data_IF_698461592042
#
_entry.id   IF_698461592042
#
_cell.length_a   1.000
_cell.length_b   1.000
_cell.length_c   1.000
_cell.angle_alpha   90.00
_cell.angle_beta   90.00
_cell.angle_gamma   90.00
#
_symmetry.space_group_name_H-M   'P 1'
#
loop_
_entity.id
_entity.type
_entity.pdbx_description
1 polymer ?
#
# COMPACT_ATOMS: atom_id res chain seq x y z
N UNK A 1 5.36 -18.18 -18.97
CA UNK A 1 4.17 -19.40 -17.90
C UNK A 1 3.41 -17.97 -17.11
N UNK A 2 2.05 -17.95 -17.22
CA UNK A 2 1.25 -16.52 -16.78
C UNK A 2 1.32 -17.06 -15.39
N UNK A 3 1.74 -15.87 -14.64
CA UNK A 3 1.80 -16.10 -13.20
C UNK A 3 0.81 -15.46 -12.35
N UNK A 4 -0.29 -15.83 -11.98
CA UNK A 4 -1.52 -15.76 -11.42
C UNK A 4 -1.52 -14.55 -10.55
N UNK A 5 -0.73 -14.43 -9.60
CA UNK A 5 0.39 -13.18 -8.67
C UNK A 5 0.45 -11.66 -9.61
N UNK A 6 0.90 -12.15 -10.90
CA UNK A 6 1.07 -10.91 -11.42
C UNK A 6 -0.13 -10.22 -12.46
N UNK A 7 -1.56 -11.39 -12.72
CA UNK A 7 -2.02 -11.08 -13.61
C UNK A 7 -3.19 -10.53 -12.00
N UNK A 8 -3.39 -10.42 -10.75
CA UNK A 8 -4.15 -10.17 -10.02
C UNK A 8 -3.54 -8.78 -9.34
N UNK A 9 -2.41 -8.64 -9.39
CA UNK A 9 -1.50 -7.33 -9.93
C UNK A 9 -1.91 -6.48 -10.41
N UNK A 10 -1.56 -7.05 -11.66
CA UNK A 10 -2.02 -6.06 -12.96
C UNK A 10 -3.73 -5.45 -13.15
N UNK A 11 -4.69 -6.37 -12.68
CA UNK A 11 -5.95 -6.08 -12.54
C UNK A 11 -6.40 -4.77 -11.44
N UNK A 12 -5.58 -4.48 -10.49
CA UNK A 12 -5.80 -3.31 -9.88
C UNK A 12 -5.67 -2.08 -10.27
N UNK A 13 -4.31 -2.30 -11.33
CA UNK A 13 -4.15 -0.90 -12.36
C UNK A 13 -5.67 -1.08 -13.37
N UNK A 14 -6.40 -1.84 -13.59
CA UNK A 14 -7.72 -2.01 -14.48
C UNK A 14 -8.68 -1.33 -13.98
N UNK A 15 -8.85 -2.07 -12.35
CA UNK A 15 -9.78 -1.48 -10.94
C UNK A 15 -9.66 0.26 -11.28
N UNK A 16 -8.80 0.29 -11.16
CA UNK A 16 -8.25 1.84 -10.30
C UNK A 16 -9.39 2.74 -11.58
N UNK A 17 -9.19 3.21 -12.87
CA UNK A 17 -9.75 3.79 -13.25
C UNK A 17 -11.37 3.63 -13.43
N UNK A 18 -11.71 1.82 -13.75
CA UNK A 18 -12.64 1.69 -13.17
C UNK A 18 -13.55 2.59 -11.67
N UNK A 19 -13.15 2.47 -10.98
CA UNK A 19 -13.28 2.86 -9.58
C UNK A 19 -13.48 4.32 -9.84
N UNK A 20 -12.37 5.47 -10.17
CA UNK A 20 -12.97 6.73 -10.78
C UNK A 20 -13.85 6.93 -11.92
N UNK A 21 -14.51 6.09 -12.74
CA UNK A 21 -15.30 6.04 -13.64
C UNK A 21 -16.89 6.12 -12.86
N UNK A 22 -16.71 5.03 -11.51
CA UNK A 22 -17.76 4.94 -11.07
C UNK A 22 -18.31 5.98 -10.30
N UNK A 23 -17.19 6.58 -9.46
CA UNK A 23 -17.03 7.36 -8.85
C UNK A 23 -17.89 9.13 -9.66
N UNK A 24 -17.01 9.04 -10.56
CA UNK A 24 -17.99 10.66 -11.58
C UNK A 24 -19.10 10.09 -11.98
N UNK A 25 -19.36 8.89 -12.30
CA UNK A 25 -21.09 8.53 -12.27
C UNK A 25 -21.80 8.64 -11.03
N UNK A 26 -21.15 8.97 -10.53
CA UNK A 26 -22.04 8.40 -8.82
C UNK A 26 -22.81 7.06 -8.34
N UNK A 27 -22.10 6.10 -8.64
CA UNK A 27 -22.31 4.99 -8.80
C UNK A 27 -22.34 4.29 -7.62
N UNK A 28 -22.80 4.70 -6.31
CA UNK A 28 -22.11 4.28 -4.94
C UNK A 28 -22.07 2.73 -4.74
N UNK A 29 -23.18 2.05 -4.95
CA UNK A 29 -23.69 0.45 -5.04
C UNK A 29 -22.32 0.16 -5.71
N UNK A 30 -22.07 0.01 -6.88
CA UNK A 30 -21.33 -0.58 -7.51
C UNK A 30 -19.88 0.03 -7.34
N UNK A 31 -19.66 0.92 -6.57
CA UNK A 31 -17.70 1.48 -6.20
C UNK A 31 -17.52 0.67 -5.29
N UNK A 32 -18.54 0.49 -4.35
CA UNK A 32 -18.01 -0.60 -2.39
C UNK A 32 -17.98 -1.76 -3.27
N UNK A 33 -18.49 -2.33 -4.05
CA UNK A 33 -18.90 -3.61 -4.55
C UNK A 33 -17.19 -3.91 -5.69
N UNK A 34 -16.85 -2.57 -6.62
CA UNK A 34 -15.35 -2.78 -6.84
C UNK A 34 -14.52 -2.55 -6.28
N UNK A 35 -14.74 -1.35 -4.75
CA UNK A 35 -13.42 -1.23 -4.06
C UNK A 35 -13.57 -3.10 -3.22
N UNK A 36 -14.37 -3.70 -2.87
CA UNK A 36 -14.00 -4.88 -1.94
C UNK A 36 -13.41 -5.82 -2.70
N UNK A 37 -13.91 -6.18 -4.00
CA UNK A 37 -13.29 -6.98 -4.71
C UNK A 37 -11.54 -6.30 -5.46
N UNK A 38 -11.18 -4.94 -5.71
CA UNK A 38 -9.69 -4.47 -5.56
C UNK A 38 -9.23 -5.05 -4.26
N UNK A 39 -9.85 -5.21 -2.74
CA UNK A 39 -9.01 -5.61 -1.93
C UNK A 39 -9.09 -7.37 -1.75
N UNK A 40 -10.25 -7.61 -1.92
CA UNK A 40 -9.75 -8.79 -2.13
C UNK A 40 -8.59 -9.31 -3.34
N UNK A 41 -8.45 -8.90 -4.40
CA UNK A 41 -7.60 -9.21 -5.20
C UNK A 41 -6.32 -9.13 -4.49
N UNK A 42 -5.92 -8.16 -3.78
CA UNK A 42 -4.69 -7.54 -2.98
C UNK A 42 -4.28 -9.14 -1.91
N UNK A 43 -5.41 -9.13 -1.09
CA UNK A 43 -5.18 -10.30 0.14
C UNK A 43 -5.09 -11.67 -1.20
N UNK A 44 -5.30 -12.07 -2.10
CA UNK A 44 -5.14 -12.82 -3.32
C UNK A 44 -4.15 -13.50 -3.53
N UNK A 45 -3.48 -11.76 -4.23
CA UNK A 45 -1.94 -12.24 -5.14
C UNK A 45 -1.30 -12.34 -4.28
N UNK A 46 -0.99 -11.33 -2.92
CA UNK A 46 0.35 -11.59 -1.86
C UNK A 46 0.18 -13.41 -1.29
N UNK A 47 -1.07 -14.21 -1.03
CA UNK A 47 -1.54 -15.40 -0.78
C UNK A 47 -1.12 -16.41 -2.35
N UNK A 48 -1.23 -16.25 -3.63
CA UNK A 48 -1.04 -17.30 -4.48
C UNK A 48 0.62 -16.86 -4.43
N UNK A 49 1.21 -15.57 -4.36
CA UNK A 49 2.78 -15.26 -4.78
C UNK A 49 3.80 -16.70 -3.58
N UNK A 50 3.39 -16.33 -2.79
CA UNK A 50 3.84 -16.98 -1.76
C UNK A 50 3.34 -18.73 -1.60
N UNK A 51 2.09 -19.00 -1.69
CA UNK A 51 1.92 -20.50 -2.09
C UNK A 51 2.48 -21.19 -3.25
N UNK A 52 2.38 -20.50 -4.58
CA UNK A 52 3.37 -21.27 -5.46
C UNK A 52 4.61 -20.48 -5.63
N UNK A 53 5.69 -19.83 -4.93
CA UNK A 53 6.70 -19.44 -4.84
C UNK A 53 7.40 -18.82 -5.97
N UNK A 54 6.43 -17.47 -6.51
CA UNK A 54 6.17 -17.38 -8.02
C UNK A 54 6.61 -15.30 -7.62
N UNK A 55 7.58 -15.15 -6.87
CA UNK A 55 7.50 -13.74 -6.37
C UNK A 55 8.80 -13.22 -7.77
N UNK A 56 8.32 -12.27 -8.05
CA UNK A 56 9.35 -11.57 -9.35
C UNK A 56 9.16 -9.99 -9.36
N UNK A 57 10.40 -9.57 -9.73
CA UNK A 57 10.91 -7.92 -9.59
C UNK A 57 9.69 -7.64 -10.18
N UNK A 58 9.11 -7.92 -11.66
CA UNK A 58 7.92 -7.20 -12.36
C UNK A 58 6.62 -7.14 -11.43
N UNK A 59 6.27 -8.63 -10.24
CA UNK A 59 5.40 -8.55 -10.12
C UNK A 59 5.29 -7.50 -8.81
N UNK A 60 6.46 -7.78 -8.24
CA UNK A 60 6.88 -6.55 -6.80
C UNK A 60 6.31 -5.28 -7.85
N UNK A 61 6.75 -4.73 -8.52
CA UNK A 61 6.59 -3.26 -9.42
C UNK A 61 5.21 -3.51 -9.95
N UNK A 62 4.80 -4.17 -10.13
CA UNK A 62 2.97 -3.89 -10.65
C UNK A 62 2.31 -3.95 -9.47
N UNK A 63 2.79 -4.56 -8.38
CA UNK A 63 2.27 -4.69 -7.14
C UNK A 63 2.18 -2.91 -6.48
N UNK A 64 3.53 -2.48 -6.47
CA UNK A 64 3.61 -1.22 -5.82
C UNK A 64 2.91 -0.25 -6.42
N UNK A 65 2.62 0.04 -7.99
CA UNK A 65 2.49 0.68 -9.13
C UNK A 65 0.39 0.55 -8.86
N UNK A 66 0.05 -0.37 -8.32
CA UNK A 66 -1.21 -0.65 -8.29
C UNK A 66 -1.73 -0.51 -7.21
N UNK A 67 -0.89 -0.19 -5.70
CA UNK A 67 -0.94 0.01 -4.50
C UNK A 67 -1.18 1.59 -4.14
N UNK A 68 -0.08 2.08 -5.54
CA UNK A 68 -0.33 3.81 -5.67
C UNK A 68 -1.26 4.35 -6.31
N UNK A 69 -1.72 3.43 -7.43
CA UNK A 69 -2.72 3.77 -7.83
C UNK A 69 -4.34 3.93 -7.12
N UNK A 70 -4.61 2.86 -6.29
CA UNK A 70 -5.67 2.65 -5.35
C UNK A 70 -5.25 3.55 -4.32
N UNK A 71 -4.74 3.92 -3.93
CA UNK A 71 -4.06 5.09 -2.66
C UNK A 71 -4.65 6.46 -3.11
N UNK A 72 -4.18 6.78 -4.43
CA UNK A 72 -4.70 8.24 -4.78
C UNK A 72 -6.06 7.92 -5.83
N UNK A 73 -6.32 7.03 -6.14
CA UNK A 73 -7.52 6.85 -6.45
C UNK A 73 -8.51 7.26 -5.86
N UNK A 74 -8.55 6.53 -4.74
CA UNK A 74 -9.87 5.77 -3.99
C UNK A 74 -9.95 7.36 -3.06
N UNK A 75 -9.46 7.81 -2.24
CA UNK A 75 -9.59 9.41 -1.82
C UNK A 75 -10.33 10.10 -2.46
N UNK A 76 -9.81 10.45 -3.70
CA UNK A 76 -10.54 11.30 -4.62
C UNK A 76 -11.88 10.81 -5.34
N UNK A 77 -11.99 9.41 -5.39
CA UNK A 77 -13.31 9.07 -5.53
C UNK A 77 -14.44 9.07 -4.32
N UNK A 78 -13.86 8.60 -3.30
CA UNK A 78 -14.61 8.99 -1.73
C UNK A 78 -14.86 10.42 -1.72
N UNK A 79 -13.98 11.61 -2.17
CA UNK A 79 -14.45 12.84 -1.88
C UNK A 79 -15.23 13.33 -3.36
N UNK A 80 -15.88 12.59 -4.20
CA UNK A 80 -16.99 12.91 -5.15
C UNK A 80 -18.49 12.19 -4.38
N UNK A 81 -17.97 10.85 -4.22
CA UNK A 81 -19.39 10.17 -4.01
C UNK A 81 -19.54 10.35 -2.53
N UNK A 82 -19.09 10.50 -1.14
CA UNK A 82 -19.41 11.12 -0.06
C UNK A 82 -18.16 12.59 0.66
N UNK A 83 -18.76 13.34 -0.03
CA UNK A 83 -17.81 14.91 0.38
C UNK A 83 -17.95 15.05 1.96
N UNK A 84 -18.84 14.69 2.69
CA UNK A 84 -19.37 14.37 4.10
C UNK A 84 -18.08 14.08 4.95
N UNK A 85 -17.88 12.91 4.27
CA UNK A 85 -16.89 12.11 5.11
C UNK A 85 -15.87 12.29 5.30
N UNK A 86 -15.39 12.75 3.65
CA UNK A 86 -14.04 13.33 3.44
C UNK A 86 -13.29 14.52 4.41
N UNK A 87 -14.56 15.29 4.18
CA UNK A 87 -14.85 17.03 5.51
C UNK A 87 -14.40 16.38 6.74
N UNK A 88 -15.08 15.87 7.21
CA UNK A 88 -15.91 15.08 8.56
C UNK A 88 -14.18 14.25 9.16
N UNK A 89 -13.25 13.56 8.14
CA UNK A 89 -12.33 13.17 8.92
C UNK A 89 -11.26 13.13 8.10
N UNK A 90 -11.12 14.72 7.34
CA UNK A 90 -9.83 15.49 6.83
C UNK A 90 -8.54 15.49 7.91
N UNK A 91 -8.49 15.42 8.76
CA UNK A 91 -7.00 15.14 9.81
C UNK A 91 -6.70 13.94 9.05
N UNK A 92 -7.68 13.14 9.24
CA UNK A 92 -6.81 11.76 9.73
C UNK A 92 -6.84 11.18 8.01
N UNK A 93 -7.49 11.39 6.99
CA UNK A 93 -7.18 11.51 5.35
C UNK A 93 -6.16 11.94 5.02
N UNK A 94 -6.11 13.02 5.43
CA UNK A 94 -4.78 14.01 5.07
C UNK A 94 -3.34 13.40 5.94
N UNK A 95 -3.13 13.02 6.66
CA UNK A 95 -2.70 12.16 7.32
C UNK A 95 -2.05 10.66 7.15
N UNK A 96 -3.04 9.95 6.56
CA UNK A 96 -2.94 8.24 5.92
C UNK A 96 -2.02 8.87 4.92
N UNK A 97 -3.03 9.58 3.58
CA UNK A 97 -2.22 10.11 2.59
C UNK A 97 -0.84 10.91 2.34
N UNK A 98 -0.25 11.58 3.18
CA UNK A 98 0.84 12.36 3.73
C UNK A 98 1.72 11.21 4.17
N UNK A 99 1.22 10.34 5.23
CA UNK A 99 2.35 9.29 5.38
C UNK A 99 2.81 8.50 4.56
N UNK A 100 1.78 7.99 3.43
CA UNK A 100 2.04 7.26 2.35
C UNK A 100 3.26 7.64 1.08
N UNK A 101 2.82 8.86 0.70
CA UNK A 101 3.70 9.88 0.22
C UNK A 101 5.23 10.05 0.05
N UNK A 102 4.82 10.46 1.83
CA UNK A 102 6.39 10.24 2.05
C UNK A 102 7.56 9.36 1.72
N UNK A 103 7.29 8.31 2.51
CA UNK A 103 8.20 6.88 2.09
C UNK A 103 8.18 6.69 0.72
N UNK A 104 7.42 6.65 -0.46
CA UNK A 104 7.55 6.74 -1.78
C UNK A 104 8.64 7.58 -2.59
N UNK A 105 8.72 8.51 -1.89
CA UNK A 105 9.09 9.89 -2.60
C UNK A 105 10.85 9.76 -1.83
N UNK A 106 10.83 9.42 -0.58
CA UNK A 106 12.07 9.23 0.24
C UNK A 106 12.93 7.90 -0.50
N UNK A 107 11.93 6.73 -0.68
CA UNK A 107 12.19 5.45 -1.37
C UNK A 107 13.20 5.94 -2.82
N UNK A 108 12.26 6.98 -3.73
CA UNK A 108 12.68 7.24 -5.16
C UNK A 108 13.90 8.33 -5.35
N UNK A 109 13.98 9.01 -4.53
CA UNK A 109 15.03 9.95 -4.27
C UNK A 109 16.28 9.18 -4.23
N UNK A 110 16.09 8.61 -3.05
CA UNK A 110 17.54 7.31 -2.70
C UNK A 110 17.78 6.55 -3.85
N UNK A 111 16.84 5.25 -3.95
CA UNK A 111 16.84 4.19 -5.21
C UNK A 111 16.95 4.29 -6.56
N UNK A 112 16.52 5.66 -6.90
CA UNK A 112 15.70 6.03 -8.34
C UNK A 112 14.32 4.51 -8.98
N UNK A 113 13.82 4.20 -8.00
CA UNK A 113 12.90 3.40 -8.19
C UNK A 113 11.91 3.40 -6.97
N UNK A 114 10.62 2.28 -7.22
CA UNK A 114 9.76 2.43 -6.34
C UNK A 114 9.84 1.25 -5.20
N UNK A 115 9.77 1.53 -3.70
CA UNK A 115 10.22 1.22 -3.19
C UNK A 115 8.87 -0.05 -2.87
N UNK A 116 9.45 -1.04 -2.21
CA UNK A 116 8.21 -2.12 -2.03
C UNK A 116 8.90 -3.03 -0.88
N UNK A 117 8.72 -2.92 0.58
CA UNK A 117 9.37 -4.02 1.23
C UNK A 117 8.93 -4.62 1.87
N UNK A 118 7.07 -4.78 1.80
CA UNK A 118 6.49 -5.92 2.26
C UNK A 118 6.31 -6.02 3.71
N UNK A 119 6.73 -5.01 4.73
CA UNK A 119 6.76 -5.27 6.02
C UNK A 119 5.66 -5.99 6.52
N UNK A 120 5.34 -6.71 8.10
CA UNK A 120 4.58 -7.06 8.57
C UNK A 120 3.71 -6.16 8.90
N UNK A 121 4.00 -5.12 9.82
CA UNK A 121 3.10 -4.13 9.76
C UNK A 121 2.39 -3.34 8.73
N UNK A 122 3.55 -2.81 7.28
CA UNK A 122 2.84 -2.32 6.56
C UNK A 122 1.38 -3.19 5.96
N UNK A 123 1.59 -4.96 5.92
CA UNK A 123 0.23 -5.47 5.47
C UNK A 123 -1.00 -5.28 6.01
N UNK A 124 -0.74 -5.61 7.91
CA UNK A 124 -1.24 -5.33 8.52
C UNK A 124 -2.56 -4.15 9.16
N UNK A 125 -1.57 -2.88 8.27
CA UNK A 125 -1.96 -1.89 8.84
C UNK A 125 -2.91 -1.31 7.26
N UNK A 126 -2.02 -1.72 6.39
CA UNK A 126 -3.06 -1.53 4.90
C UNK A 126 -4.61 -2.21 4.87
N UNK A 127 -4.28 -3.48 5.44
CA UNK A 127 -5.66 -4.35 5.94
C UNK A 127 -6.60 -3.50 7.00
N UNK A 128 -5.87 -3.09 8.27
CA UNK A 128 -6.82 -2.59 9.03
C UNK A 128 -7.15 -1.39 8.59
N UNK A 129 -6.79 -0.51 7.62
CA UNK A 129 -6.88 0.59 7.00
C UNK A 129 -8.00 1.18 5.91
N UNK A 130 -8.08 -0.22 5.19
CA UNK A 130 -8.87 -0.37 4.27
C UNK A 130 -10.31 -1.22 4.37
N UNK A 131 -10.22 -1.97 5.34
CA UNK A 131 -11.50 -2.50 6.37
C UNK A 131 -12.26 -1.71 7.15
N UNK A 132 -11.53 -0.18 7.71
CA UNK A 132 -12.13 0.62 8.50
C UNK A 132 -13.03 2.03 7.27
N UNK A 133 -12.30 1.79 6.51
CA UNK A 133 -12.60 2.84 5.56
C UNK A 133 -13.84 2.30 4.80
N UNK A 134 -14.00 1.36 4.45
CA UNK A 134 -15.33 0.45 4.20
C UNK A 134 -16.64 0.02 5.08
N UNK A 135 -15.93 0.36 6.72
CA UNK A 135 -16.94 0.08 7.52
C UNK A 135 -17.40 2.00 7.49
N UNK A 136 -16.52 2.59 7.59
CA UNK A 136 -16.88 3.94 7.50
C UNK A 136 -17.78 4.55 6.21
N UNK A 137 -17.41 3.67 5.20
CA UNK A 137 -18.28 4.34 4.23
C UNK A 137 -20.02 3.38 3.87
N UNK A 138 -20.11 2.50 5.14
CA UNK A 138 -20.91 1.46 4.96
C UNK A 138 -21.73 2.11 6.29
N UNK A 139 -21.41 3.72 6.58
CA UNK A 139 -22.18 4.44 7.84
C UNK A 139 -21.67 3.87 9.55
N UNK A 140 -20.51 3.41 9.34
CA UNK A 140 -20.38 2.61 10.50
C UNK A 140 -19.60 4.14 11.35
N UNK A 141 -19.18 3.51 12.83
CA UNK A 141 -17.98 4.37 13.26
C UNK A 141 -16.93 4.69 12.80
N UNK A 142 -16.57 6.07 13.17
CA UNK A 142 -15.57 6.50 12.71
C UNK A 142 -13.89 6.14 13.54
N UNK A 143 -13.54 5.65 14.57
CA UNK A 143 -13.09 5.67 16.00
C UNK A 143 -11.96 4.07 14.91
N UNK A 144 -12.50 3.21 14.56
CA UNK A 144 -11.50 2.58 13.68
C UNK A 144 -10.74 2.81 12.63
N UNK A 145 -10.77 3.49 11.87
CA UNK A 145 -10.48 4.14 10.85
C UNK A 145 -9.67 5.21 11.68
N UNK A 146 -9.39 5.93 12.60
CA UNK A 146 -9.02 6.42 13.23
C UNK A 146 -7.67 5.99 13.73
N UNK A 147 -7.96 4.71 14.87
CA UNK A 147 -6.82 3.87 15.14
C UNK A 147 -6.02 3.01 13.86
N UNK A 148 -6.78 2.62 12.76
CA UNK A 148 -6.12 2.16 11.79
C UNK A 148 -5.00 3.12 11.27
N UNK A 149 -5.60 4.31 10.90
CA UNK A 149 -4.48 5.34 10.15
C UNK A 149 -3.47 5.68 11.57
N UNK A 150 -3.24 5.64 12.81
CA UNK A 150 -1.84 5.51 13.75
C UNK A 150 -1.14 4.65 13.45
N UNK A 151 -2.08 3.18 13.18
CA UNK A 151 -1.26 2.38 13.03
C UNK A 151 -0.38 1.96 11.38
N UNK A 152 -0.87 2.64 10.04
CA UNK A 152 -0.78 2.73 9.22
C UNK A 152 0.88 3.85 8.91
N UNK A 153 0.33 4.95 10.24
CA UNK A 153 1.77 6.24 10.28
C UNK A 153 3.20 5.56 10.87
N UNK A 154 2.96 4.43 11.78
CA UNK A 154 4.23 3.66 12.56
C UNK A 154 4.76 2.64 10.98
N UNK A 155 3.67 1.70 10.71
CA UNK A 155 4.29 1.09 9.70
C UNK A 155 4.60 1.64 8.37
N UNK A 156 4.93 2.81 7.94
CA UNK A 156 5.11 3.83 6.97
C UNK A 156 6.43 4.38 7.16
N UNK A 157 6.25 5.02 8.78
CA UNK A 157 7.85 5.33 9.99
C UNK A 157 9.08 4.39 9.51
N UNK A 158 8.58 2.94 9.67
CA UNK A 158 9.07 1.78 9.74
C UNK A 158 9.98 1.75 8.37
N UNK A 159 8.81 1.82 7.28
CA UNK A 159 9.53 2.40 5.88
C UNK A 159 10.54 2.96 5.53
N UNK A 160 10.61 4.25 5.92
CA UNK A 160 11.34 5.13 6.03
C UNK A 160 13.11 4.80 6.76
N UNK A 161 12.28 4.39 7.95
CA UNK A 161 13.37 3.40 8.64
C UNK A 161 14.22 2.74 7.73
N UNK A 162 13.82 1.45 6.99
CA UNK A 162 14.16 0.57 6.42
C UNK A 162 15.14 1.28 5.53
N UNK A 163 14.32 2.08 4.55
CA UNK A 163 14.71 2.94 3.31
C UNK A 163 16.17 3.94 3.76
N UNK A 164 16.32 4.51 5.01
CA UNK A 164 17.26 4.86 5.41
C UNK A 164 18.85 4.06 5.48
N UNK A 165 18.39 2.94 6.19
CA UNK A 165 19.45 1.80 7.23
C UNK A 165 19.77 1.44 5.37
N UNK A 166 19.44 0.86 4.52
CA UNK A 166 19.48 0.15 3.16
C UNK A 166 21.00 0.78 2.33
N UNK A 167 21.46 0.46 2.01
CA UNK A 167 22.27 1.19 1.14
C UNK A 167 22.37 0.58 -0.42
N UNK A 168 21.67 0.07 -0.55
CA UNK A 168 20.80 -0.23 -1.95
C UNK A 168 19.57 -0.94 -1.66
N UNK A 169 18.92 -0.51 -2.94
CA UNK A 169 17.66 -1.11 -2.69
C UNK A 169 17.54 -2.50 -2.99
N UNK A 170 16.61 -3.29 -2.11
CA UNK A 170 15.92 -5.08 -2.20
C UNK A 170 14.75 -4.75 -2.23
N UNK A 171 14.00 -5.64 -2.52
CA UNK A 171 12.93 -6.31 -2.23
C UNK A 171 13.02 -6.98 -1.06
N UNK A 172 10.97 -7.00 -0.41
CA UNK A 172 10.94 -8.05 0.87
C UNK A 172 11.85 -7.94 1.87
N UNK A 173 11.91 -6.65 2.08
CA UNK A 173 12.91 -6.71 3.69
C UNK A 173 11.85 -6.68 4.60
N UNK A 174 11.50 -7.68 5.51
CA UNK A 174 10.32 -7.80 6.44
C UNK A 174 10.07 -7.22 7.99
N UNK A 175 11.49 -6.17 8.35
CA UNK A 175 11.52 -5.44 9.06
C UNK A 175 12.99 -4.29 8.89
N UNK A 176 12.61 -3.79 10.01
CA UNK A 176 13.55 -2.60 10.37
C UNK A 176 15.22 -3.15 10.86
N UNK A 177 14.85 -4.75 11.83
CA UNK A 177 16.19 -5.29 12.32
C UNK A 177 16.67 -6.28 10.83
N UNK A 178 15.77 -6.40 10.03
CA UNK A 178 16.35 -7.31 8.85
C UNK A 178 17.59 -6.02 8.01
N UNK A 179 17.15 -4.88 8.13
CA UNK A 179 17.52 -4.06 7.34
C UNK A 179 18.52 -3.49 7.93
N UNK A 180 18.70 -3.66 9.08
CA UNK A 180 20.17 -3.36 10.06
C UNK A 180 21.46 -4.45 9.96
N UNK A 181 20.93 -5.76 10.01
CA UNK A 181 21.73 -6.80 9.82
C UNK A 181 22.48 -7.05 7.91
N UNK A 182 21.50 -6.56 7.42
CA UNK A 182 22.44 -6.14 6.08
C UNK A 182 22.88 -5.06 5.99
N UNK A 183 22.74 -3.99 6.17
CA UNK A 183 23.38 -2.64 6.14
C UNK A 183 24.94 -3.53 7.13
N UNK A 184 25.05 -3.96 8.19
CA UNK A 184 26.05 -4.40 9.43
C UNK A 184 27.28 -5.59 8.64
N UNK A 185 26.48 -6.24 7.54
CA UNK A 185 27.23 -7.28 6.84
C UNK A 185 28.02 -6.80 5.45
N UNK A 186 27.47 -5.43 4.68
CA UNK A 186 27.86 -4.94 3.83
C UNK A 186 29.34 -3.72 4.30
N UNK A 187 29.02 -3.52 5.64
CA UNK A 187 29.86 -2.35 6.35
C UNK A 187 31.34 -3.45 6.75
N UNK A 188 31.22 -4.95 7.68
CA UNK A 188 32.11 -6.08 7.50
C UNK A 188 32.81 -6.39 6.40
N UNK A 189 31.65 -6.53 4.62
CA UNK A 189 32.45 -6.81 3.49
C UNK A 189 33.44 -5.93 3.53
N UNK A 190 33.16 -4.82 3.58
CA UNK A 190 33.85 -3.12 2.87
C UNK A 190 35.03 -3.25 3.46
N UNK A 191 35.39 -3.53 5.00
CA UNK A 191 36.68 -3.54 5.96
C UNK A 191 37.63 -4.83 5.42
N UNK A 192 37.16 -5.57 4.28
CA UNK A 192 37.80 -7.18 4.54
C UNK A 192 38.79 -7.10 2.95
N UNK A 193 38.64 -5.54 2.30
CA UNK A 193 38.85 -5.48 0.94
C UNK A 193 40.12 -4.27 0.85
#
# INVERSE_FOLDING_TARGET
MVNIANILSASRLFLSPLLLFLAWTSRHNLFLVFIILALLTDLLDGYFARKYQQVTQLGARLDSLGDLAIYLIVPLSVWWLWPQVIIREAPYVSTALISFIIPVLIGYAKFRCLTSYHTRGAKLSALLLSSSILLLLLGGPAWPFHIATIFFVLAEVEEVCITALLPRWQADVPSVFHALRIRDREMDGAGKT
#
